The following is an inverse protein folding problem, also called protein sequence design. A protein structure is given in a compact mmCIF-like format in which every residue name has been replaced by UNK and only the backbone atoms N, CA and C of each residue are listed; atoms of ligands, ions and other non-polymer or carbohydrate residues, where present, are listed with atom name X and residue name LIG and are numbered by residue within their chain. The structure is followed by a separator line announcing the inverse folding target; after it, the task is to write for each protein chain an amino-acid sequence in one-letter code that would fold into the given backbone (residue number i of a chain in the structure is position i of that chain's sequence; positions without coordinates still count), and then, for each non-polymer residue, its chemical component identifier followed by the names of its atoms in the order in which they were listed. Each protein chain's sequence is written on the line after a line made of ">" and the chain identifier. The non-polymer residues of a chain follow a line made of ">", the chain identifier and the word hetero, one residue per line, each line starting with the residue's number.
data_IF_536634811736
#
_entry.id   IF_536634811736
#
_cell.length_a   1.000
_cell.length_b   1.000
_cell.length_c   1.000
_cell.angle_alpha   90.00
_cell.angle_beta   90.00
_cell.angle_gamma   90.00
#
_symmetry.space_group_name_H-M   'P 1'
#
loop_
_entity.id
_entity.type
_entity.pdbx_description
1 polymer ?
#
# COMPACT_ATOMS: atom_id res chain seq x y z
N UNK A 1 8.36 19.57 -19.60
CA UNK A 1 6.81 19.49 -19.75
C UNK A 1 6.28 19.13 -18.20
N UNK A 2 5.86 20.72 -17.47
CA UNK A 2 5.36 20.94 -16.35
C UNK A 2 3.93 19.86 -16.69
N UNK A 3 3.94 18.34 -16.43
CA UNK A 3 2.96 17.57 -15.89
C UNK A 3 2.57 18.47 -14.65
N UNK A 4 1.23 18.84 -14.37
CA UNK A 4 0.51 18.79 -13.01
C UNK A 4 0.52 17.60 -12.64
N UNK A 5 1.06 17.24 -11.35
CA UNK A 5 0.98 15.79 -10.67
C UNK A 5 -0.21 15.23 -10.25
N UNK A 6 -0.96 14.88 -11.35
CA UNK A 6 -2.32 14.33 -10.87
C UNK A 6 -1.61 13.02 -9.92
N UNK A 7 -2.55 12.43 -8.57
CA UNK A 7 -2.31 11.34 -8.31
C UNK A 7 -3.49 10.59 -8.84
N UNK A 8 -3.40 9.10 -9.33
CA UNK A 8 -4.19 8.24 -9.48
C UNK A 8 -4.55 7.92 -8.56
N UNK A 9 -6.09 7.83 -8.36
CA UNK A 9 -7.13 7.19 -7.51
C UNK A 9 -6.92 5.37 -8.12
N UNK A 10 -7.70 4.41 -6.97
CA UNK A 10 -7.80 3.20 -7.48
C UNK A 10 -7.97 2.41 -8.70
N UNK A 11 -9.58 3.44 -9.34
CA UNK A 11 -10.10 2.98 -10.38
C UNK A 11 -8.64 3.25 -11.60
N UNK A 12 -7.83 4.26 -11.47
CA UNK A 12 -6.44 4.42 -12.65
C UNK A 12 -5.99 3.53 -12.17
N UNK A 13 -5.08 2.84 -10.95
CA UNK A 13 -4.31 2.13 -10.71
C UNK A 13 -4.48 0.55 -10.95
N UNK A 14 -6.11 0.27 -10.61
CA UNK A 14 -6.74 -1.00 -10.93
C UNK A 14 -6.64 -1.77 -12.73
N UNK A 15 -6.79 -0.59 -13.64
CA UNK A 15 -6.98 -0.22 -14.86
C UNK A 15 -5.08 -0.84 -15.27
N UNK A 16 -4.47 -0.03 -14.91
CA UNK A 16 -2.75 -0.20 -14.88
C UNK A 16 -2.49 -1.48 -14.52
N UNK A 17 -2.79 -2.15 -13.46
CA UNK A 17 -2.58 -3.12 -12.93
C UNK A 17 -3.31 -4.43 -13.91
N UNK A 18 -4.10 -4.28 -13.98
CA UNK A 18 -5.11 -5.32 -15.02
C UNK A 18 -4.10 -5.96 -16.94
N UNK A 19 -3.99 -4.38 -17.03
CA UNK A 19 -3.42 -4.12 -18.35
C UNK A 19 -1.95 -4.79 -18.38
N UNK A 20 -1.11 -4.57 -17.28
CA UNK A 20 0.29 -5.38 -17.15
C UNK A 20 0.08 -6.76 -16.58
N UNK A 21 -1.28 -7.27 -15.85
CA UNK A 21 -1.08 -8.30 -15.49
C UNK A 21 -1.29 -9.20 -16.96
N UNK A 22 -2.13 -8.88 -17.96
CA UNK A 22 -2.97 -9.44 -18.60
C UNK A 22 -1.77 -9.78 -19.45
N UNK A 23 -0.72 -8.69 -19.67
CA UNK A 23 0.65 -8.89 -20.47
C UNK A 23 2.03 -9.54 -20.17
N UNK A 24 1.49 -9.45 -18.69
CA UNK A 24 2.75 -10.59 -17.97
C UNK A 24 3.73 -9.87 -17.35
N UNK A 25 3.80 -8.02 -17.69
CA UNK A 25 4.61 -7.34 -17.27
C UNK A 25 4.75 -7.03 -15.69
N UNK A 26 5.46 -8.41 -15.21
CA UNK A 26 5.92 -8.52 -13.72
C UNK A 26 6.46 -7.61 -12.96
N UNK A 27 7.18 -6.90 -13.62
CA UNK A 27 8.09 -5.45 -13.26
C UNK A 27 7.16 -4.54 -12.79
N UNK A 28 6.15 -4.61 -13.95
CA UNK A 28 5.14 -3.00 -13.68
C UNK A 28 4.17 -3.59 -12.82
N UNK A 29 3.16 -4.88 -12.89
CA UNK A 29 2.57 -5.07 -11.85
C UNK A 29 3.27 -5.12 -10.36
N UNK A 30 4.39 -5.27 -10.11
CA UNK A 30 4.96 -5.11 -8.82
C UNK A 30 5.08 -3.42 -8.31
N UNK A 31 5.05 -2.34 -9.29
CA UNK A 31 5.51 -0.94 -9.23
C UNK A 31 4.05 -0.65 -9.12
N UNK A 32 3.05 -0.95 -9.72
CA UNK A 32 1.44 -0.76 -9.52
C UNK A 32 1.16 -0.78 -8.16
N UNK A 33 1.15 -2.52 -8.05
CA UNK A 33 1.04 -2.59 -6.44
C UNK A 33 1.62 -1.83 -5.46
N UNK A 34 2.84 -1.38 -5.49
CA UNK A 34 3.38 -0.33 -4.28
C UNK A 34 2.63 1.03 -4.48
N UNK A 35 2.45 1.16 -6.24
CA UNK A 35 1.69 3.00 -5.90
C UNK A 35 -0.23 2.39 -5.32
N UNK A 36 -0.38 1.41 -5.23
CA UNK A 36 -2.10 1.04 -5.00
C UNK A 36 -1.70 0.63 -3.04
N UNK A 37 -0.53 0.09 -2.67
CA UNK A 37 -0.11 0.15 -0.96
C UNK A 37 -0.23 1.33 -0.42
N UNK A 38 0.68 2.45 -1.05
CA UNK A 38 0.88 3.54 -0.94
C UNK A 38 -0.41 4.85 -0.90
N UNK A 39 -1.78 4.64 -1.44
CA UNK A 39 -1.77 5.42 -2.12
C UNK A 39 -3.27 5.36 -1.87
N UNK A 40 -4.01 3.73 -2.36
CA UNK A 40 -5.24 3.39 -1.85
C UNK A 40 -5.24 2.56 -0.34
N UNK A 41 -4.23 1.61 0.12
CA UNK A 41 -4.45 0.76 1.44
C UNK A 41 -5.16 -0.16 1.07
N UNK A 42 -5.88 -0.39 1.06
CA UNK A 42 -7.31 -0.91 1.19
C UNK A 42 -8.22 -0.98 -0.39
N UNK A 43 -8.63 -2.32 -0.92
CA UNK A 43 -8.99 -2.31 -2.32
C UNK A 43 -10.00 -2.67 -2.24
N UNK A 44 -10.92 -1.97 -3.30
CA UNK A 44 -12.19 -3.00 -3.54
C UNK A 44 -12.04 -4.38 -4.15
N UNK A 45 -13.07 -5.13 -4.18
CA UNK A 45 -13.33 -6.15 -4.51
C UNK A 45 -13.03 -7.18 -6.04
N UNK A 46 -13.36 -5.45 -6.80
CA UNK A 46 -13.22 -5.41 -7.93
C UNK A 46 -11.85 -5.47 -8.63
N UNK A 47 -10.90 -4.65 -7.91
CA UNK A 47 -9.54 -4.83 -7.68
C UNK A 47 -8.79 -6.05 -7.06
N UNK A 48 -9.26 -6.59 -5.64
CA UNK A 48 -8.88 -7.44 -5.31
C UNK A 48 -8.95 -8.71 -6.18
N UNK A 49 -9.61 -8.98 -7.02
CA UNK A 49 -10.08 -10.14 -7.76
C UNK A 49 -8.76 -9.64 -9.46
N UNK A 50 -8.37 -8.75 -9.52
CA UNK A 50 -7.30 -8.52 -10.42
C UNK A 50 -6.30 -9.09 -9.53
N UNK A 51 -6.21 -8.85 -8.75
CA UNK A 51 -4.30 -9.09 -7.82
C UNK A 51 -4.38 -10.51 -7.64
N UNK A 52 -5.60 -10.97 -7.34
CA UNK A 52 -5.99 -12.41 -6.96
C UNK A 52 -5.62 -13.31 -8.42
N UNK A 53 -5.96 -12.75 -9.71
CA UNK A 53 -6.07 -13.49 -10.96
C UNK A 53 -4.40 -13.32 -11.41
N UNK A 54 -3.55 -12.20 -10.92
CA UNK A 54 -2.14 -12.41 -11.41
C UNK A 54 -1.29 -12.74 -10.07
N UNK A 55 -1.69 -13.51 -9.00
CA UNK A 55 -0.86 -14.31 -8.55
C UNK A 55 -1.46 -15.61 -9.19
N UNK A 56 -2.40 -15.70 -9.47
CA UNK A 56 -2.89 -17.47 -9.99
C UNK A 56 -2.11 -17.57 -11.46
N UNK A 57 -1.49 -16.41 -12.25
CA UNK A 57 -0.72 -16.85 -13.21
C UNK A 57 0.23 -17.26 -13.54
N UNK A 58 0.67 -18.10 -14.66
CA UNK A 58 1.66 -18.34 -14.82
C UNK A 58 2.69 -17.57 -14.84
N UNK A 59 2.80 -16.93 -15.16
CA UNK A 59 3.66 -15.25 -15.27
C UNK A 59 4.02 -14.62 -13.76
N UNK A 60 3.34 -14.88 -13.19
CA UNK A 60 3.74 -14.33 -11.11
C UNK A 60 4.42 -15.37 -11.02
N UNK A 61 4.45 -16.82 -11.07
CA UNK A 61 5.02 -18.12 -10.77
C UNK A 61 6.35 -17.85 -11.36
N UNK A 62 6.69 -17.41 -12.36
CA UNK A 62 7.73 -17.17 -13.08
C UNK A 62 8.90 -15.52 -12.39
N UNK A 63 7.91 -14.89 -12.57
CA UNK A 63 8.34 -13.58 -11.74
C UNK A 63 9.76 -13.09 -10.62
N UNK A 64 9.99 -14.12 -10.45
CA UNK A 64 10.50 -14.05 -8.73
C UNK A 64 12.01 -15.09 -8.98
N UNK A 65 12.68 -14.39 -7.79
CA UNK A 65 14.46 -15.41 -7.85
C UNK A 65 14.22 -16.08 -7.02
N UNK A 66 15.38 -17.57 -7.17
CA UNK A 66 15.45 -18.49 -5.96
C UNK A 66 16.39 -18.06 -5.11
N UNK A 67 17.21 -17.14 -5.63
CA UNK A 67 17.96 -17.16 -4.51
C UNK A 67 18.19 -14.98 -4.69
N UNK A 68 18.27 -14.67 -3.03
CA UNK A 68 18.14 -13.42 -2.74
C UNK A 68 18.90 -12.88 -1.59
N UNK A 69 19.54 -11.52 -1.49
CA UNK A 69 20.26 -11.66 -0.61
C UNK A 69 19.47 -11.01 0.68
N UNK A 70 19.33 -11.54 1.56
CA UNK A 70 18.72 -11.49 2.71
C UNK A 70 18.88 -10.37 3.54
N UNK A 71 20.24 -9.13 3.77
CA UNK A 71 20.60 -8.14 3.65
C UNK A 71 19.85 -7.13 3.28
N UNK A 72 19.93 -7.38 2.08
CA UNK A 72 19.23 -6.10 1.21
C UNK A 72 17.40 -6.15 1.22
N UNK A 73 17.30 -7.42 1.86
CA UNK A 73 15.87 -7.56 1.85
C UNK A 73 15.54 -6.75 3.12
N UNK A 74 15.97 -6.99 4.15
CA UNK A 74 16.08 -6.42 5.33
C UNK A 74 15.95 -4.78 5.64
N UNK A 75 17.50 -4.48 4.91
CA UNK A 75 17.53 -2.76 4.72
C UNK A 75 16.22 -2.35 4.32
N UNK A 76 15.67 -3.22 3.52
CA UNK A 76 14.62 -2.35 2.90
C UNK A 76 13.19 -2.08 3.52
N UNK A 77 13.22 -3.41 4.01
CA UNK A 77 12.31 -3.52 4.83
C UNK A 77 12.29 -1.83 5.72
N UNK A 78 13.03 -2.20 6.66
CA UNK A 78 13.89 -0.74 7.79
C UNK A 78 13.32 0.77 7.10
N UNK A 79 14.22 0.60 5.63
CA UNK A 79 14.11 2.14 4.90
C UNK A 79 12.37 1.88 4.68
N UNK A 80 11.86 1.08 4.29
CA UNK A 80 10.72 1.18 3.98
C UNK A 80 9.18 1.70 4.82
N UNK A 81 10.01 1.44 6.51
CA UNK A 81 9.04 1.74 7.82
C UNK A 81 8.00 1.06 8.36
N UNK A 82 8.93 -0.42 8.05
CA UNK A 82 8.94 -1.74 8.87
C UNK A 82 7.50 -2.51 8.37
N UNK A 83 7.11 -2.18 6.98
CA UNK A 83 6.12 -3.41 6.53
C UNK A 83 6.16 -3.73 5.44
N UNK A 84 7.28 -3.61 4.28
CA UNK A 84 7.51 -3.65 3.08
C UNK A 84 9.13 -3.28 2.41
N UNK A 85 9.67 -3.76 1.42
CA UNK A 85 11.36 -4.41 1.52
C UNK A 85 11.64 -3.59 0.27
N UNK A 86 10.85 -3.63 -1.32
CA UNK A 86 10.96 -3.12 -2.66
C UNK A 86 11.85 -3.51 -3.37
N UNK A 87 12.29 -4.63 -3.13
CA UNK A 87 13.33 -5.71 -3.49
C UNK A 87 12.88 -6.28 -4.97
N UNK A 88 11.47 -6.42 -5.13
CA UNK A 88 11.10 -7.32 -6.26
C UNK A 88 10.32 -8.53 -6.30
N UNK A 89 10.28 -9.26 -7.23
CA UNK A 89 9.54 -10.91 -6.84
C UNK A 89 10.42 -11.53 -5.67
N UNK A 90 10.39 -12.08 -4.91
CA UNK A 90 10.96 -13.44 -4.44
C UNK A 90 10.62 -14.39 -4.27
N UNK A 91 11.28 -15.84 -4.25
CA UNK A 91 10.86 -17.08 -4.80
C UNK A 91 10.68 -17.02 -6.23
N UNK A 92 10.18 -18.83 -6.50
CA UNK A 92 9.54 -19.08 -8.09
C UNK A 92 8.89 -20.27 -7.19
N UNK A 93 7.91 -20.09 -8.60
CA UNK A 93 7.17 -21.31 -8.23
C UNK A 93 5.67 -20.73 -8.59
N UNK A 94 4.62 -22.25 -8.62
CA UNK A 94 3.09 -21.26 -8.44
C UNK A 94 2.91 -20.47 -6.66
N UNK A 95 2.18 -19.84 -6.74
CA UNK A 95 1.98 -18.80 -5.80
C UNK A 95 0.34 -19.66 -4.81
N UNK A 96 0.71 -20.10 -3.87
CA UNK A 96 -0.70 -20.50 -3.18
C UNK A 96 -1.69 -19.54 -2.61
N UNK A 97 -2.84 -19.36 -3.35
CA UNK A 97 -3.47 -18.16 -3.66
C UNK A 97 -4.81 -18.43 -2.73
N UNK A 98 -5.37 -17.97 -1.65
CA UNK A 98 -6.41 -18.37 -1.08
C UNK A 98 -7.06 -17.01 -0.20
N UNK A 99 -8.43 -16.81 0.08
CA UNK A 99 -8.77 -15.84 0.65
C UNK A 99 -9.15 -16.51 1.82
N UNK A 100 -8.91 -15.08 3.40
CA UNK A 100 -8.34 -15.47 4.23
C UNK A 100 -9.42 -14.23 4.92
N UNK A 101 -9.57 -14.24 6.82
CA UNK A 101 -9.55 -13.20 7.60
C UNK A 101 -8.03 -13.21 8.27
N UNK A 102 -8.33 -11.92 9.10
CA UNK A 102 -7.12 -11.71 10.04
C UNK A 102 -7.53 -11.89 11.33
N UNK A 103 -7.65 -12.86 12.21
CA UNK A 103 -8.19 -12.38 13.42
C UNK A 103 -7.81 -10.84 14.42
N UNK A 104 -8.26 -10.89 15.49
CA UNK A 104 -8.13 -10.02 16.49
C UNK A 104 -6.43 -9.42 16.61
N UNK A 105 -5.49 -10.36 16.67
CA UNK A 105 -4.49 -9.60 16.93
C UNK A 105 -3.64 -9.56 15.62
N UNK A 106 -4.49 -9.44 14.32
CA UNK A 106 -3.75 -9.39 12.87
C UNK A 106 -2.81 -10.28 12.58
N UNK A 107 -3.22 -12.10 13.00
CA UNK A 107 -2.99 -13.15 12.61
C UNK A 107 -3.74 -13.64 11.54
N UNK A 108 -3.16 -13.80 10.11
CA UNK A 108 -3.77 -14.25 9.40
C UNK A 108 -4.13 -16.01 9.45
N UNK A 109 -5.67 -16.17 9.10
CA UNK A 109 -6.30 -17.70 9.85
C UNK A 109 -5.64 -18.79 8.69
N UNK A 110 -4.75 -17.94 7.62
CA UNK A 110 -4.69 -19.07 7.10
C UNK A 110 -3.06 -19.78 6.41
N UNK A 111 -2.07 -18.69 6.80
CA UNK A 111 -0.70 -18.81 6.68
C UNK A 111 0.02 -18.54 8.42
N UNK A 112 -0.80 -18.21 9.33
CA UNK A 112 -0.66 -17.89 10.40
C UNK A 112 0.45 -16.93 10.85
N UNK A 113 0.95 -15.99 9.80
CA UNK A 113 1.92 -14.89 9.84
C UNK A 113 1.02 -13.90 9.98
N UNK A 114 1.80 -12.90 11.26
CA UNK A 114 1.03 -11.89 11.76
C UNK A 114 1.76 -10.16 10.81
N UNK A 115 0.22 -9.34 10.51
CA UNK A 115 0.16 -8.38 9.98
C UNK A 115 1.34 -7.64 11.26
N UNK A 116 2.08 -5.94 10.60
CA UNK A 116 2.94 -4.98 11.38
C UNK A 116 2.17 -4.07 11.72
N UNK A 117 2.18 -3.97 13.10
CA UNK A 117 1.89 -2.31 13.10
C UNK A 117 3.22 -1.26 12.51
N UNK A 118 2.36 -0.44 11.59
CA UNK A 118 3.00 0.66 10.58
C UNK A 118 3.05 1.97 11.54
N UNK A 119 4.20 2.69 12.06
CA UNK A 119 4.25 4.10 12.92
C UNK A 119 3.95 5.21 11.39
N UNK A 120 3.51 5.87 12.19
CA UNK A 120 3.04 7.17 11.16
C UNK A 120 4.05 8.05 12.10
N UNK A 121 4.71 9.22 11.22
CA UNK A 121 6.02 10.09 11.22
C UNK A 121 5.12 11.13 12.11
N UNK A 122 5.89 11.52 13.20
CA UNK A 122 5.06 12.82 13.79
C UNK A 122 5.15 13.81 13.18
N UNK A 123 5.55 14.16 12.02
CA UNK A 123 6.28 15.30 11.03
C UNK A 123 5.18 15.40 10.52
N UNK A 124 4.32 14.54 9.91
CA UNK A 124 2.95 14.08 9.16
C UNK A 124 1.87 14.45 9.77
N UNK A 125 1.53 13.72 10.94
CA UNK A 125 0.72 14.33 12.23
C UNK A 125 0.86 15.59 12.80
N UNK A 126 2.08 16.09 12.65
CA UNK A 126 1.98 17.79 12.84
C UNK A 126 1.60 18.76 11.46
N UNK A 127 2.46 18.07 10.39
CA UNK A 127 1.29 18.58 8.96
C UNK A 127 0.29 18.26 8.98
N UNK A 128 -1.07 17.37 9.10
CA UNK A 128 -2.06 17.35 9.51
C UNK A 128 -2.78 18.18 10.25
N UNK A 129 -2.35 18.30 11.69
CA UNK A 129 -2.81 18.91 12.49
C UNK A 129 -3.16 20.82 12.25
N UNK A 130 -1.68 20.86 11.64
CA UNK A 130 -1.88 22.62 10.89
C UNK A 130 -2.79 22.73 9.83
N UNK A 131 -2.94 21.85 8.66
CA UNK A 131 -3.95 21.73 7.63
C UNK A 131 -5.41 21.45 8.12
N UNK A 132 -5.38 21.03 9.26
CA UNK A 132 -7.05 20.96 10.43
C UNK A 132 -7.40 22.05 10.42
N UNK A 133 -6.26 22.72 11.01
CA UNK A 133 -6.89 23.90 11.94
C UNK A 133 -7.03 24.57 11.11
N UNK A 134 -6.07 25.51 9.55
CA UNK A 134 -6.55 25.97 8.59
C UNK A 134 -7.98 25.53 7.80
N UNK A 135 -8.37 24.39 7.90
CA UNK A 135 -9.69 24.36 7.39
C UNK A 135 -10.49 24.36 8.30
N UNK A 136 -10.32 24.19 9.05
CA UNK A 136 -11.32 24.17 10.58
C UNK A 136 -11.70 26.53 10.37
N UNK A 137 -10.55 26.98 10.45
CA UNK A 137 -10.53 28.46 10.87
C UNK A 137 -11.57 28.67 8.83
N UNK A 138 -11.50 28.25 7.93
CA UNK A 138 -12.09 29.01 6.98
C UNK A 138 -13.61 28.33 7.05
N UNK A 139 -14.22 27.35 7.35
CA UNK A 139 -15.44 26.73 7.37
C UNK A 139 -16.00 27.23 8.54
N UNK A 140 -15.84 27.42 9.74
CA UNK A 140 -16.21 27.84 11.25
C UNK A 140 -16.26 28.83 11.32
N UNK A 141 -16.98 29.24 12.36
CA UNK A 141 -16.74 30.98 13.02
C UNK A 141 -15.36 30.45 13.51
N UNK A 142 -14.54 30.99 13.11
CA UNK A 142 -13.05 31.28 13.77
C UNK A 142 -12.90 31.51 15.07
N UNK A 143 -13.69 32.15 16.05
CA UNK A 143 -13.20 32.65 17.18
C UNK A 143 -13.93 31.69 18.15
N UNK A 144 -15.53 30.89 17.39
CA UNK A 144 -15.52 29.26 18.47
C UNK A 144 -14.78 28.54 18.15
N UNK A 145 -13.91 27.76 17.26
CA UNK A 145 -13.42 27.08 17.22
C UNK A 145 -11.51 27.59 17.82
N UNK A 146 -11.06 28.58 17.78
CA UNK A 146 -9.69 28.85 18.41
C UNK A 146 -10.37 28.87 20.08
N UNK A 147 -12.09 29.59 20.79
CA UNK A 147 -12.02 28.98 21.74
C UNK A 147 -12.10 27.34 22.25
N UNK A 148 -12.58 26.74 21.12
CA UNK A 148 -12.67 25.08 21.43
C UNK A 148 -10.67 24.80 21.94
N UNK A 149 -9.74 25.50 20.79
CA UNK A 149 -8.57 24.78 20.95
C UNK A 149 -7.85 25.37 22.37
N UNK A 150 -8.37 26.11 23.30
CA UNK A 150 -7.73 26.78 24.64
C UNK A 150 -8.50 26.30 25.44
N UNK A 151 -9.82 25.49 25.35
CA UNK A 151 -10.70 24.89 26.62
C UNK A 151 -9.80 23.59 26.79
N UNK A 152 -9.51 23.89 28.41
CA UNK A 152 -8.86 22.49 29.48
C UNK A 152 -9.94 21.13 28.97
#
# INVERSE_FOLDING_TARGET
>A
MNARAVVPEETELAALLRVNADTGRADEVYRVLHRTRTLVRQVCEATAQVVEAWFRSDAAAEAGVEKWDARKVREGVVKGGGDWHGQGWLGKGQWDVGRSEMDKNGTCQRCGEKLVCIDIDPSEAESFSKSLTELACKREVRDDFVRFQVLP
#
